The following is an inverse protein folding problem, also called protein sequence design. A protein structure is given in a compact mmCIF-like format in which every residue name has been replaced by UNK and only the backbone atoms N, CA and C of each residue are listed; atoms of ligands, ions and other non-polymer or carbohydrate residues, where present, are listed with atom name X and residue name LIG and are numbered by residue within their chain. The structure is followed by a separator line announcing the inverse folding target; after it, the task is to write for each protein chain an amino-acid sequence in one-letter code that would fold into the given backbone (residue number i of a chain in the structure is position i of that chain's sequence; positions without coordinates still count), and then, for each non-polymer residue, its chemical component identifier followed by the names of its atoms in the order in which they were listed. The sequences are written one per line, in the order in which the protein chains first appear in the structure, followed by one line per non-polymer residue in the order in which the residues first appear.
data_IF_181335842373
#
_entry.id   IF_181335842373
#
_cell.length_a   1.000
_cell.length_b   1.000
_cell.length_c   1.000
_cell.angle_alpha   90.00
_cell.angle_beta   90.00
_cell.angle_gamma   90.00
#
_symmetry.space_group_name_H-M   'P 1'
#
loop_
_entity.id
_entity.type
_entity.pdbx_description
1 polymer ?
#
# COMPACT_ATOMS: atom_id res chain seq x y z
N UNK A 1 -5.46 -9.28 6.45
CA UNK A 1 -6.22 -8.30 5.92
C UNK A 1 -7.54 -7.67 6.65
N UNK A 2 -7.56 -6.82 6.60
CA UNK A 2 -9.35 -6.11 7.19
C UNK A 2 -9.93 -5.74 6.16
N UNK A 3 -11.19 -5.94 6.30
CA UNK A 3 -11.62 -5.40 5.51
C UNK A 3 -13.04 -4.37 5.69
N UNK A 4 -13.33 -3.20 5.80
CA UNK A 4 -14.35 -2.05 6.38
C UNK A 4 -14.96 -1.44 5.51
N UNK A 5 -16.54 -1.56 5.51
CA UNK A 5 -17.49 -1.07 4.49
C UNK A 5 -18.18 -0.08 5.52
N UNK A 6 -18.32 1.36 5.32
CA UNK A 6 -19.62 2.10 5.75
C UNK A 6 -19.46 3.59 4.97
N UNK A 7 -20.41 4.69 5.70
CA UNK A 7 -20.15 5.84 5.32
C UNK A 7 -19.06 6.21 4.98
N UNK A 8 -18.19 7.31 4.51
CA UNK A 8 -17.49 7.99 4.70
C UNK A 8 -16.65 8.90 6.07
N UNK A 9 -17.75 9.35 6.56
CA UNK A 9 -17.44 9.87 8.03
C UNK A 9 -17.08 9.24 8.72
N UNK A 10 -17.45 7.89 9.33
CA UNK A 10 -17.67 6.80 10.45
C UNK A 10 -16.49 5.93 9.51
N UNK A 11 -16.16 5.61 8.59
CA UNK A 11 -15.16 5.15 8.21
C UNK A 11 -13.86 5.88 7.94
N UNK A 12 -13.51 6.89 8.07
CA UNK A 12 -12.35 7.54 8.65
C UNK A 12 -11.78 7.33 9.70
N UNK A 13 -12.72 7.58 10.62
CA UNK A 13 -12.93 7.52 12.45
C UNK A 13 -11.96 6.53 12.48
N UNK A 14 -12.79 5.33 12.25
CA UNK A 14 -12.43 3.76 12.10
C UNK A 14 -11.22 3.46 11.46
N UNK A 15 -10.64 3.98 10.36
CA UNK A 15 -9.50 3.55 9.78
C UNK A 15 -8.28 4.03 10.61
N UNK A 16 -8.65 5.49 10.50
CA UNK A 16 -7.54 6.13 11.26
C UNK A 16 -7.01 5.61 12.70
N UNK A 17 -8.35 5.29 13.62
CA UNK A 17 -8.16 4.44 15.23
C UNK A 17 -7.10 2.96 14.42
N UNK A 18 -7.65 2.33 13.96
CA UNK A 18 -6.81 0.45 13.36
C UNK A 18 -5.71 1.18 13.26
N UNK A 19 -5.43 2.08 12.32
CA UNK A 19 -3.64 2.47 12.15
C UNK A 19 -3.25 3.11 13.01
N UNK A 20 -3.67 3.53 13.78
CA UNK A 20 -3.01 3.96 15.64
C UNK A 20 -2.63 2.36 16.42
N UNK A 21 -3.36 1.73 16.56
CA UNK A 21 -3.50 0.43 16.63
C UNK A 21 -2.47 -0.45 16.59
N UNK A 22 -2.41 -0.69 15.07
CA UNK A 22 -1.47 -0.94 14.27
C UNK A 22 -0.03 -1.08 14.46
N UNK A 23 0.26 0.33 14.54
CA UNK A 23 1.28 1.53 15.03
C UNK A 23 2.28 1.20 16.21
N UNK A 24 1.42 1.08 17.39
CA UNK A 24 1.61 0.30 18.47
C UNK A 24 1.63 -0.66 18.87
N UNK A 25 1.33 -1.66 18.54
CA UNK A 25 1.19 -3.31 18.50
C UNK A 25 1.91 -3.92 17.42
N UNK A 26 2.79 -3.59 16.54
CA UNK A 26 2.97 -4.20 15.95
C UNK A 26 4.70 -3.73 15.46
N UNK A 27 5.27 -4.40 15.75
CA UNK A 27 6.87 -3.92 15.22
C UNK A 27 7.63 -4.86 14.21
N UNK A 28 7.77 -4.79 13.25
CA UNK A 28 8.64 -5.22 12.22
C UNK A 28 9.60 -5.57 12.14
N UNK A 29 10.72 -5.23 13.27
CA UNK A 29 11.49 -5.52 13.62
C UNK A 29 11.77 -6.77 14.03
N UNK A 30 10.78 -7.56 14.50
CA UNK A 30 10.77 -9.01 14.93
C UNK A 30 9.93 -9.70 13.35
N UNK A 31 9.32 -9.41 12.59
CA UNK A 31 8.11 -9.89 11.48
C UNK A 31 9.37 -10.27 10.61
N UNK A 32 8.98 -11.51 9.55
CA UNK A 32 9.13 -11.89 8.78
C UNK A 32 7.85 -12.57 8.17
N UNK A 33 7.91 -12.26 6.68
CA UNK A 33 6.96 -13.18 6.20
C UNK A 33 7.56 -13.07 4.67
N UNK A 34 6.48 -13.97 3.48
CA UNK A 34 6.74 -14.37 2.58
C UNK A 34 6.75 -13.02 1.15
N UNK A 35 5.52 -12.13 2.19
CA UNK A 35 5.02 -11.44 1.06
C UNK A 35 5.44 -9.95 1.47
N UNK A 36 6.18 -8.72 0.75
CA UNK A 36 6.76 -8.00 0.50
C UNK A 36 5.58 -6.73 1.16
N UNK A 37 6.55 -6.21 2.29
CA UNK A 37 5.68 -4.86 3.12
C UNK A 37 6.74 -3.86 3.15
N UNK A 38 6.08 -2.85 3.50
CA UNK A 38 6.78 -1.64 4.12
C UNK A 38 6.55 -0.90 5.16
N UNK A 39 5.15 -1.61 5.67
CA UNK A 39 4.40 -0.84 7.11
C UNK A 39 4.10 -1.92 8.03
N UNK A 40 3.66 -1.56 8.97
CA UNK A 40 2.70 -2.24 10.01
C UNK A 40 0.64 -2.34 9.77
N UNK A 41 0.90 -1.47 8.76
CA UNK A 41 -0.48 -1.28 8.28
C UNK A 41 0.00 -1.63 6.66
N UNK A 42 1.14 -1.59 5.79
CA UNK A 42 1.35 -1.38 4.80
C UNK A 42 0.73 -0.64 3.49
N UNK A 43 -0.77 -0.73 3.56
CA UNK A 43 -1.57 -0.26 2.48
C UNK A 43 -2.93 -0.37 2.79
N UNK A 44 -3.63 1.55 2.23
CA UNK A 44 -4.86 1.58 2.83
C UNK A 44 -5.69 2.13 1.61
N UNK A 45 -6.35 1.21 0.73
CA UNK A 45 -7.14 1.47 -0.32
C UNK A 45 -8.29 1.95 0.27
N UNK A 46 -8.95 2.94 -0.34
CA UNK A 46 -10.12 3.30 -0.63
C UNK A 46 -10.53 2.95 -1.77
N UNK A 47 -12.02 2.39 -1.85
CA UNK A 47 -12.20 1.86 -3.04
C UNK A 47 -13.85 2.61 -3.11
N UNK A 48 -14.58 3.12 -4.05
CA UNK A 48 -15.75 3.96 -4.03
C UNK A 48 -16.53 2.47 -4.85
N UNK A 49 -17.56 2.69 -3.91
CA UNK A 49 -18.50 1.24 -4.05
C UNK A 49 -19.71 1.20 -4.50
N UNK A 50 -20.53 2.45 -4.31
CA UNK A 50 -22.03 3.08 -4.56
C UNK A 50 -22.40 4.29 -3.69
N UNK A 51 -23.01 5.23 -4.24
CA UNK A 51 -23.09 6.39 -3.97
C UNK A 51 -21.59 7.29 -3.61
N UNK A 52 -20.54 7.32 -4.13
CA UNK A 52 -19.28 7.97 -3.97
C UNK A 52 -18.60 7.75 -4.82
N UNK A 53 -17.98 8.68 -5.89
CA UNK A 53 -16.97 8.92 -7.20
C UNK A 53 -15.87 8.22 -6.49
N UNK A 54 -14.85 8.40 -7.41
CA UNK A 54 -13.55 8.32 -7.52
C UNK A 54 -12.73 9.32 -6.91
N UNK A 55 -13.16 10.61 -6.82
CA UNK A 55 -12.81 11.93 -6.74
C UNK A 55 -13.11 11.69 -5.33
N UNK A 56 -14.03 11.95 -4.46
CA UNK A 56 -14.50 11.86 -3.35
C UNK A 56 -13.71 10.50 -2.65
N UNK A 57 -13.45 9.36 -3.23
CA UNK A 57 -12.35 8.40 -2.85
C UNK A 57 -11.08 9.28 -2.60
N UNK A 58 -10.77 10.07 -3.70
CA UNK A 58 -9.40 10.26 -3.55
C UNK A 58 -9.31 11.42 -2.68
N UNK A 59 -9.88 12.32 -1.98
CA UNK A 59 -10.17 13.33 -1.09
C UNK A 59 -10.28 12.41 0.27
N UNK A 60 -11.07 11.73 0.32
CA UNK A 60 -10.96 10.45 1.54
C UNK A 60 -9.71 10.28 1.87
N UNK A 61 -8.61 9.83 1.05
CA UNK A 61 -7.76 9.10 0.94
C UNK A 61 -6.47 10.17 1.41
N UNK A 62 -6.73 11.42 0.68
CA UNK A 62 -5.64 12.31 1.26
C UNK A 62 -6.15 12.91 2.55
N UNK A 63 -7.02 13.08 3.07
CA UNK A 63 -7.61 13.86 4.35
C UNK A 63 -7.06 12.31 5.90
N UNK A 64 -7.22 11.07 5.23
CA UNK A 64 -6.99 9.92 6.51
C UNK A 64 -5.13 10.27 6.14
N UNK A 65 -4.83 10.52 5.26
CA UNK A 65 -3.11 10.57 5.33
C UNK A 65 -3.02 11.35 5.80
N UNK A 66 -3.52 12.40 5.70
CA UNK A 66 -2.62 13.77 6.23
C UNK A 66 -2.94 13.85 7.86
N UNK A 67 -4.13 13.05 8.19
CA UNK A 67 -4.44 12.56 9.76
C UNK A 67 -3.77 11.70 10.71
N UNK A 68 -3.52 10.78 9.73
CA UNK A 68 -2.40 9.87 10.25
C UNK A 68 -1.26 9.80 10.53
N UNK A 69 -0.38 10.79 9.51
CA UNK A 69 0.85 11.23 9.25
C UNK A 69 0.98 12.44 10.25
N UNK A 70 -0.29 13.28 10.90
CA UNK A 70 -0.17 14.48 12.17
C UNK A 70 0.26 13.38 13.25
N UNK A 71 -0.73 12.44 13.03
CA UNK A 71 -1.53 11.55 14.87
C UNK A 71 -0.33 10.59 15.08
N UNK A 72 0.36 9.90 14.26
CA UNK A 72 1.65 8.91 14.71
C UNK A 72 2.68 9.28 14.21
N UNK A 73 3.26 10.06 13.91
CA UNK A 73 4.23 10.48 13.09
C UNK A 73 4.70 9.15 11.90
N UNK A 74 3.46 8.82 11.28
CA UNK A 74 4.18 7.92 10.23
C UNK A 74 4.28 8.47 8.76
N UNK A 75 4.96 8.06 8.37
CA UNK A 75 4.97 8.93 7.04
C UNK A 75 4.25 7.94 6.15
N UNK A 76 3.55 9.03 5.24
CA UNK A 76 2.45 8.64 4.23
C UNK A 76 2.80 8.47 2.95
N UNK A 77 2.74 7.50 1.94
CA UNK A 77 3.02 8.04 0.51
C UNK A 77 1.48 7.47 -0.06
N UNK A 78 1.02 8.66 -0.68
CA UNK A 78 -0.10 8.35 -1.94
C UNK A 78 -0.28 7.70 -3.11
N UNK A 79 -0.60 6.64 -3.21
CA UNK A 79 -0.42 5.95 -4.44
C UNK A 79 -1.66 5.64 -5.42
N UNK A 80 -1.90 4.53 -6.38
CA UNK A 80 -2.76 4.80 -7.29
C UNK A 80 -3.29 6.41 -8.07
N UNK A 81 -4.42 6.14 -7.45
CA UNK A 81 -5.58 7.54 -8.47
C UNK A 81 -5.52 8.42 -7.26
N UNK A 82 -4.68 8.37 -6.18
CA UNK A 82 -4.25 9.54 -5.11
C UNK A 82 -2.89 9.68 -5.11
N UNK A 83 -1.91 8.86 -6.29
CA UNK A 83 -0.33 9.11 -6.36
C UNK A 83 0.05 10.71 -6.88
N UNK A 84 0.48 11.99 -6.07
CA UNK A 84 1.18 12.47 -6.11
C UNK A 84 2.54 12.72 -7.50
N UNK A 85 2.57 11.82 -7.97
CA UNK A 85 3.65 11.60 -8.79
C UNK A 85 3.30 10.43 -9.45
N UNK A 86 3.98 10.48 -11.38
CA UNK A 86 3.16 9.14 -11.68
C UNK A 86 4.34 7.50 -11.08
N UNK A 87 5.71 8.14 -11.04
CA UNK A 87 6.18 6.76 -10.71
C UNK A 87 5.90 6.05 -8.84
N UNK A 88 4.96 7.00 -8.34
CA UNK A 88 4.25 6.28 -7.26
C UNK A 88 2.71 5.79 -7.55
N UNK A 89 2.64 5.45 -8.98
CA UNK A 89 1.02 4.97 -8.87
C UNK A 89 0.93 3.69 -8.55
N UNK A 90 2.12 3.19 -8.53
CA UNK A 90 2.21 1.54 -8.57
C UNK A 90 2.69 1.28 -7.16
N UNK A 91 2.29 0.51 -6.28
CA UNK A 91 2.26 0.14 -4.36
C UNK A 91 3.77 -0.86 -4.62
N UNK A 92 4.08 -1.38 -6.11
CA UNK A 92 5.48 -2.11 -5.92
C UNK A 92 6.10 -1.23 -6.20
N UNK A 93 6.43 0.07 -6.65
CA UNK A 93 7.05 0.85 -6.85
C UNK A 93 7.67 1.41 -5.76
N UNK A 94 6.64 1.91 -4.51
CA UNK A 94 7.11 2.32 -3.38
C UNK A 94 7.69 1.79 -2.23
N UNK A 95 6.95 0.53 -2.69
CA UNK A 95 7.53 -1.08 -1.49
C UNK A 95 8.90 -1.28 -1.63
N UNK A 96 9.44 -1.28 -2.80
CA UNK A 96 10.27 -1.81 -3.12
C UNK A 96 11.20 -1.53 -2.13
N UNK A 97 12.24 -2.39 -1.93
CA UNK A 97 13.37 -2.16 -0.53
C UNK A 97 12.38 -3.04 0.79
N UNK A 98 11.38 -2.89 0.68
CA UNK A 98 10.80 -3.41 1.93
C UNK A 98 10.67 -2.08 3.48
N UNK A 99 10.18 -2.78 4.16
CA UNK A 99 10.69 -2.05 5.94
C UNK A 99 12.12 -1.73 6.16
N UNK A 100 12.68 -2.52 5.71
CA UNK A 100 14.19 -2.68 5.55
C UNK A 100 14.74 -1.63 4.57
N UNK A 101 14.80 -1.55 3.30
CA UNK A 101 15.14 -0.57 2.48
C UNK A 101 14.66 1.12 2.72
N UNK A 102 13.16 1.07 3.28
CA UNK A 102 12.55 2.03 3.38
C UNK A 102 13.68 3.79 3.75
N UNK A 103 14.46 2.93 5.20
CA UNK A 103 15.19 4.08 6.11
C UNK A 103 16.15 4.55 5.25
N UNK A 104 16.75 3.79 3.86
CA UNK A 104 17.35 4.87 2.91
C UNK A 104 16.59 5.79 1.64
N UNK A 105 16.00 4.82 1.21
CA UNK A 105 14.58 4.99 0.21
C UNK A 105 14.51 6.25 0.80
N UNK A 106 13.74 6.38 1.77
CA UNK A 106 13.17 7.76 2.09
C UNK A 106 13.48 9.02 2.15
N UNK A 107 14.68 9.20 2.14
CA UNK A 107 15.97 10.56 2.19
C UNK A 107 16.09 10.59 0.64
N UNK A 108 15.61 10.05 -0.22
CA UNK A 108 16.03 10.12 -1.92
C UNK A 108 14.95 11.36 -2.00
N UNK A 109 15.18 12.26 -2.75
CA UNK A 109 14.10 13.58 -3.32
C UNK A 109 13.28 13.28 -4.02
N UNK A 110 13.11 11.85 -5.00
CA UNK A 110 11.74 11.54 -5.36
C UNK A 110 11.08 10.97 -4.38
N UNK A 111 11.47 10.18 -3.29
CA UNK A 111 11.11 9.23 -2.38
C UNK A 111 10.60 9.90 -1.08
N UNK A 112 10.75 11.12 -0.96
CA UNK A 112 9.81 11.38 0.10
C UNK A 112 8.97 11.78 0.37
N UNK A 113 8.26 11.35 1.58
CA UNK A 113 6.85 10.83 1.62
C UNK A 113 5.64 12.27 1.57
N UNK A 114 4.66 12.03 1.25
CA UNK A 114 3.47 13.07 0.69
C UNK A 114 3.01 13.73 2.00
N UNK A 115 2.80 13.17 2.84
CA UNK A 115 2.89 13.60 4.63
C UNK A 115 3.48 12.89 5.71
N UNK A 116 3.64 13.95 7.01
CA UNK A 116 4.51 13.12 7.91
C UNK A 116 5.61 13.48 7.65
N UNK A 117 7.01 12.63 8.82
CA UNK A 117 8.30 12.76 8.66
C UNK A 117 9.00 12.12 7.10
N UNK A 118 10.26 13.15 7.38
CA UNK A 118 10.98 11.88 5.99
C UNK A 118 12.13 11.15 6.81
N UNK A 119 11.48 10.32 7.85
CA UNK A 119 12.04 8.96 8.23
C UNK A 119 11.41 8.15 8.79
N UNK A 120 11.68 7.23 8.53
CA UNK A 120 10.97 5.62 8.31
C UNK A 120 10.62 5.31 10.15
N UNK A 121 9.15 5.12 10.62
CA UNK A 121 8.92 4.77 11.73
C UNK A 121 9.75 3.90 12.34
N UNK A 122 10.11 3.68 13.47
CA UNK A 122 11.74 2.50 13.94
C UNK A 122 10.62 1.17 14.49
N UNK A 123 9.16 1.19 14.30
CA UNK A 123 8.85 -0.39 14.47
C UNK A 123 7.82 -0.80 13.70
N UNK A 124 6.65 0.39 13.15
CA UNK A 124 5.81 0.39 12.10
C UNK A 124 5.84 0.85 10.59
N UNK A 125 7.20 1.25 10.26
CA UNK A 125 7.56 1.54 9.03
C UNK A 125 7.26 2.56 8.45
N UNK A 126 6.17 2.64 7.30
CA UNK A 126 5.30 3.42 6.22
C UNK A 126 4.49 3.10 5.66
N UNK A 127 3.46 3.50 5.44
CA UNK A 127 2.47 3.55 4.26
C UNK A 127 2.11 3.93 3.34
N UNK A 128 1.08 3.41 2.43
CA UNK A 128 0.48 3.78 1.52
C UNK A 128 -0.65 3.82 1.57
N UNK A 129 -1.62 4.80 1.03
CA UNK A 129 -2.80 5.49 1.70
C UNK A 129 -3.29 6.02 -0.09
N UNK A 130 -4.26 5.36 -0.41
CA UNK A 130 -5.05 5.98 -1.89
C UNK A 130 -6.20 5.61 -2.22
N UNK A 131 -7.07 6.01 -3.01
CA UNK A 131 -7.84 5.68 -3.82
C UNK A 131 -8.05 4.64 -5.02
N UNK A 132 -8.16 3.40 -5.25
CA UNK A 132 -8.21 2.80 -6.77
C UNK A 132 -9.57 1.72 -6.81
N UNK A 133 -9.47 1.50 -8.02
CA UNK A 133 -10.59 0.52 -8.41
C UNK A 133 -11.17 -0.60 -7.67
N UNK A 134 -12.01 -1.48 -7.81
CA UNK A 134 -11.90 -2.79 -6.99
C UNK A 134 -10.93 -3.89 -7.89
N UNK A 135 -10.01 -4.80 -6.77
CA UNK A 135 -9.40 -5.52 -7.13
C UNK A 135 -9.92 -6.74 -6.77
N UNK A 136 -9.81 -7.80 -7.83
CA UNK A 136 -9.98 -9.01 -7.74
C UNK A 136 -8.76 -9.93 -7.15
N UNK A 137 -8.34 -10.26 -6.03
CA UNK A 137 -7.20 -11.20 -5.86
C UNK A 137 -7.18 -12.82 -6.39
N UNK A 138 -6.42 -13.10 -6.74
CA UNK A 138 -6.79 -14.40 -6.82
C UNK A 138 -5.62 -15.27 -6.92
N UNK A 139 -5.06 -16.20 -6.34
CA UNK A 139 -3.95 -17.03 -6.12
C UNK A 139 -3.99 -18.42 -7.45
N UNK A 140 -3.09 -18.73 -7.40
CA UNK A 140 -2.39 -20.47 -7.96
C UNK A 140 -1.77 -20.78 -7.49
N UNK A 141 -1.91 -21.83 -7.07
CA UNK A 141 -0.78 -22.81 -6.56
C UNK A 141 -0.49 -23.65 -7.78
N UNK A 142 0.99 -23.79 -7.94
CA UNK A 142 1.77 -24.36 -9.20
C UNK A 142 2.28 -25.70 -8.48
N UNK A 143 2.33 -27.29 -9.47
CA UNK A 143 2.20 -27.96 -8.89
C UNK A 143 4.18 -27.82 -8.55
N UNK A 144 5.12 -27.24 -8.26
CA UNK A 144 6.56 -26.71 -8.34
C UNK A 144 6.83 -25.92 -7.38
N UNK A 145 8.14 -26.40 -6.52
CA UNK A 145 8.35 -24.96 -5.39
C UNK A 145 9.02 -24.28 -6.27
N UNK A 146 9.51 -24.01 -7.85
CA UNK A 146 10.37 -23.38 -8.53
C UNK A 146 10.08 -21.52 -8.82
N UNK A 147 10.10 -20.79 -8.04
CA UNK A 147 10.17 -19.56 -7.80
C UNK A 147 10.16 -18.82 -9.49
N UNK A 148 11.42 -19.20 -9.72
CA UNK A 148 11.64 -19.01 -11.45
C UNK A 148 10.60 -19.69 -12.44
N UNK A 149 9.97 -20.55 -11.87
CA UNK A 149 8.98 -21.01 -13.09
C UNK A 149 7.69 -19.84 -12.80
N UNK A 150 6.91 -19.78 -11.39
CA UNK A 150 6.13 -18.68 -10.86
C UNK A 150 6.37 -17.44 -11.43
N UNK A 151 7.46 -16.85 -11.58
CA UNK A 151 8.08 -15.57 -12.03
C UNK A 151 8.15 -15.26 -13.88
N UNK A 152 7.95 -16.43 -14.29
CA UNK A 152 8.05 -16.43 -16.02
C UNK A 152 6.58 -16.55 -16.14
N UNK A 153 5.68 -17.43 -15.24
CA UNK A 153 4.40 -17.22 -15.75
C UNK A 153 3.57 -16.03 -15.55
N UNK A 154 4.19 -15.56 -14.04
CA UNK A 154 3.45 -14.49 -13.93
C UNK A 154 4.10 -12.89 -14.71
N UNK A 155 5.66 -13.14 -15.45
CA UNK A 155 5.92 -12.25 -16.50
C UNK A 155 4.43 -12.26 -17.76
N UNK A 156 4.07 -13.18 -18.09
CA UNK A 156 3.44 -14.05 -19.39
C UNK A 156 2.15 -13.04 -18.82
N UNK A 157 1.55 -13.03 -17.69
CA UNK A 157 0.05 -12.87 -17.54
C UNK A 157 0.03 -11.58 -17.59
N UNK A 158 0.77 -10.97 -16.60
CA UNK A 158 0.74 -9.21 -16.87
C UNK A 158 1.13 -8.59 -18.24
N UNK A 159 -0.05 -7.17 -17.89
CA UNK A 159 -0.12 -6.14 -18.75
C UNK A 159 1.71 -5.71 -19.04
N UNK A 160 2.32 -5.58 -18.29
CA UNK A 160 3.79 -5.10 -18.71
C UNK A 160 4.20 -6.06 -19.23
N UNK A 161 4.23 -7.41 -19.24
CA UNK A 161 4.77 -8.38 -19.74
C UNK A 161 4.16 -8.69 -21.22
N UNK A 162 3.25 -7.98 -21.76
CA UNK A 162 2.56 -8.03 -22.93
C UNK A 162 1.67 -9.15 -22.83
N UNK A 163 1.02 -9.12 -21.46
CA UNK A 163 0.05 -10.16 -21.12
C UNK A 163 -1.45 -9.91 -21.06
N UNK A 164 -2.00 -9.88 -20.18
CA UNK A 164 -3.91 -9.70 -20.13
C UNK A 164 -3.79 -8.34 -19.65
N UNK A 165 -4.90 -7.40 -20.31
CA UNK A 165 -4.59 -5.81 -19.53
C UNK A 165 -5.71 -5.95 -18.54
N UNK A 166 -5.42 -5.01 -17.49
CA UNK A 166 -5.98 -5.12 -16.26
C UNK A 166 -5.54 -5.67 -14.94
N UNK A 167 -4.29 -6.94 -15.61
CA UNK A 167 -3.91 -7.99 -14.92
C UNK A 167 -2.46 -7.58 -14.29
N UNK A 168 -2.47 -7.42 -13.04
CA UNK A 168 -1.20 -7.48 -12.32
C UNK A 168 -0.77 -9.08 -12.00
N UNK A 169 0.10 -9.52 -11.93
CA UNK A 169 1.08 -11.49 -11.31
C UNK A 169 2.41 -10.97 -10.60
N UNK A 170 2.12 -11.47 -9.81
CA UNK A 170 3.65 -12.05 -9.32
C UNK A 170 3.53 -13.58 -8.84
N UNK A 171 4.96 -13.78 -8.85
CA UNK A 171 5.23 -15.36 -8.43
C UNK A 171 5.97 -15.16 -7.11
N UNK A 172 5.35 -15.71 -6.10
CA UNK A 172 5.62 -15.74 -4.63
C UNK A 172 6.13 -17.54 -4.29
#
# INVERSE_FOLDING_TARGET
VVTVVGEPDALKEAVIEAIGIAVKLIDLNHHQGQHPRMGAVDVVPFIPIKGCTMEEAITISKEVAQRVASQYDLPVFLYEKSASAPHRENLAAIRKGEFEGMKEKIHQPEWHPDFGPEERHPTAGTVAIGARMPLVAYNINLNTPSLEIAHDIAKKIRFIGGGLRFCKAMGV
#
